data_IF_988324845583
#
_entry.id   IF_988324845583
#
_cell.length_a   1.000
_cell.length_b   1.000
_cell.length_c   1.000
_cell.angle_alpha   90.00
_cell.angle_beta   90.00
_cell.angle_gamma   90.00
#
_symmetry.space_group_name_H-M   'P 1'
#
loop_
_entity.id
_entity.type
_entity.pdbx_description
1 polymer ?
#
# COMPACT_ATOMS: atom_id res chain seq x y z
N UNK A 1 68.46 7.68 -14.17
CA UNK A 1 67.39 6.92 -14.61
C UNK A 1 67.00 6.12 -13.46
N UNK A 2 66.13 6.51 -12.30
CA UNK A 2 65.28 6.14 -11.46
C UNK A 2 64.09 5.54 -12.02
N UNK A 3 63.85 3.81 -12.35
CA UNK A 3 62.78 3.35 -12.31
C UNK A 3 61.84 3.50 -11.19
N UNK A 4 60.84 4.24 -11.33
CA UNK A 4 59.54 3.41 -10.36
C UNK A 4 59.82 2.19 -9.99
N UNK A 5 59.42 1.92 -8.98
CA UNK A 5 59.04 0.38 -8.56
C UNK A 5 57.85 0.08 -8.77
N UNK A 6 58.14 -0.97 -9.92
CA UNK A 6 56.52 -1.87 -10.15
C UNK A 6 55.40 -2.72 -9.91
N UNK A 7 56.19 -2.71 -8.34
CA UNK A 7 55.03 -3.27 -7.32
C UNK A 7 54.39 -2.20 -6.68
N UNK A 8 54.65 -1.13 -6.00
CA UNK A 8 54.26 0.02 -5.21
C UNK A 8 52.87 0.15 -6.28
N UNK A 9 53.21 0.28 -8.30
CA UNK A 9 52.16 0.92 -8.53
C UNK A 9 51.30 -0.36 -9.02
N UNK A 10 51.27 -1.14 -8.80
CA UNK A 10 50.24 -2.49 -8.89
C UNK A 10 49.42 -2.68 -7.35
N UNK A 11 50.23 -2.14 -6.19
CA UNK A 11 48.79 -1.95 -5.38
C UNK A 11 48.55 -0.98 -5.32
N UNK A 12 49.08 0.16 -5.63
CA UNK A 12 47.67 1.02 -5.34
C UNK A 12 46.90 1.01 -7.11
N UNK A 13 47.00 0.06 -7.84
CA UNK A 13 46.32 0.33 -8.49
C UNK A 13 45.16 -1.17 -8.35
N UNK A 14 45.59 -1.77 -7.81
CA UNK A 14 44.59 -2.81 -7.13
C UNK A 14 43.57 -2.17 -5.78
N UNK A 15 44.53 -0.80 -5.34
CA UNK A 15 43.57 -0.69 -3.72
C UNK A 15 42.62 0.43 -4.55
N UNK A 16 42.98 1.00 -5.72
CA UNK A 16 42.20 1.73 -6.59
C UNK A 16 41.09 1.58 -7.03
N UNK A 17 41.39 0.33 -7.63
CA UNK A 17 40.22 -0.94 -8.59
C UNK A 17 39.42 -1.43 -7.33
N UNK A 18 39.88 -1.82 -6.37
CA UNK A 18 38.99 -2.06 -5.17
C UNK A 18 37.90 -1.00 -4.79
N UNK A 19 38.31 0.27 -4.12
CA UNK A 19 37.56 0.82 -3.95
C UNK A 19 36.15 1.75 -5.09
N UNK A 20 36.75 1.87 -6.25
CA UNK A 20 36.00 2.26 -7.31
C UNK A 20 34.64 1.27 -7.09
N UNK A 21 35.10 -0.41 -7.10
CA UNK A 21 33.89 -1.21 -7.01
C UNK A 21 33.43 -1.29 -6.13
N UNK A 22 33.88 -0.94 -4.59
CA UNK A 22 33.17 -0.95 -4.14
C UNK A 22 31.91 0.35 -3.52
N UNK A 23 32.71 1.63 -3.80
CA UNK A 23 31.93 2.64 -4.10
C UNK A 23 30.68 2.58 -5.41
N UNK A 24 31.11 2.37 -6.25
CA UNK A 24 29.98 1.82 -7.20
C UNK A 24 28.90 1.03 -6.50
N UNK A 25 29.09 -0.16 -5.97
CA UNK A 25 28.31 -1.27 -5.20
C UNK A 25 27.67 -0.20 -3.98
N UNK A 26 28.02 0.53 -3.57
CA UNK A 26 27.49 1.33 -2.08
C UNK A 26 26.44 2.66 -3.05
N UNK A 27 26.54 2.92 -4.09
CA UNK A 27 25.92 3.64 -5.11
C UNK A 27 24.96 3.32 -5.04
N UNK A 28 24.96 1.41 -6.03
CA UNK A 28 24.06 0.48 -6.56
C UNK A 28 22.89 0.37 -5.91
N UNK A 29 23.36 0.27 -4.30
CA UNK A 29 22.60 -0.36 -3.31
C UNK A 29 21.73 0.70 -2.71
N UNK A 30 21.62 1.87 -2.57
CA UNK A 30 21.30 3.62 -1.98
C UNK A 30 20.27 3.56 -3.10
N UNK A 31 21.07 3.57 -4.54
CA UNK A 31 19.76 4.05 -5.75
C UNK A 31 18.54 2.95 -5.61
N UNK A 32 19.10 1.85 -5.76
CA UNK A 32 17.90 0.74 -5.05
C UNK A 32 16.85 0.62 -3.93
N UNK A 33 17.18 1.13 -3.19
CA UNK A 33 17.02 0.99 -1.57
C UNK A 33 15.69 2.32 -1.98
N UNK A 34 16.24 3.67 -2.32
CA UNK A 34 15.27 4.75 -2.85
C UNK A 34 13.81 4.43 -3.59
N UNK A 35 14.66 3.35 -4.84
CA UNK A 35 13.27 3.09 -5.81
C UNK A 35 12.35 2.43 -5.11
N UNK A 36 12.87 1.17 -4.47
CA UNK A 36 11.83 0.57 -3.50
C UNK A 36 10.95 1.17 -2.44
N UNK A 37 11.41 2.09 -1.89
CA UNK A 37 11.20 3.46 -0.72
C UNK A 37 9.81 3.92 -1.59
N UNK A 38 10.23 4.26 -2.88
CA UNK A 38 9.38 5.28 -3.52
C UNK A 38 8.27 4.23 -4.06
N UNK A 39 8.21 3.56 -5.02
CA UNK A 39 7.36 2.15 -4.85
C UNK A 39 6.37 1.92 -3.69
N UNK A 40 6.94 1.37 -2.24
CA UNK A 40 6.25 1.33 -1.96
C UNK A 40 5.38 2.48 -1.16
N UNK A 41 5.82 3.50 -1.04
CA UNK A 41 5.14 4.95 -0.73
C UNK A 41 3.74 4.92 -1.63
N UNK A 42 4.15 4.43 -2.85
CA UNK A 42 3.48 5.26 -4.36
C UNK A 42 2.32 4.22 -4.23
N UNK A 43 2.79 2.79 -4.41
CA UNK A 43 1.51 1.32 -4.17
C UNK A 43 0.45 1.66 -2.83
N UNK A 44 1.13 2.15 -1.35
CA UNK A 44 0.82 2.13 -0.19
C UNK A 44 -0.54 3.12 0.06
N UNK A 45 0.16 4.55 -0.72
CA UNK A 45 -1.02 5.28 -1.25
C UNK A 45 -2.25 5.26 -2.36
N UNK A 46 -1.72 4.78 -3.13
CA UNK A 46 -2.93 3.56 -4.08
C UNK A 46 -3.95 3.14 -2.98
N UNK A 47 -3.36 2.27 -2.27
CA UNK A 47 -4.22 1.29 -1.60
C UNK A 47 -5.19 1.80 -0.90
N UNK A 48 -4.29 2.63 0.31
CA UNK A 48 -5.17 3.12 0.75
C UNK A 48 -6.24 4.09 0.48
N UNK A 49 -5.78 4.80 -0.93
CA UNK A 49 -6.76 6.23 -1.55
C UNK A 49 -7.99 4.95 -1.74
N UNK A 50 -7.65 3.45 -2.54
CA UNK A 50 -8.68 2.76 -2.92
C UNK A 50 -9.84 2.41 -1.68
N UNK A 51 -9.37 2.05 -0.51
CA UNK A 51 -9.97 1.12 0.46
C UNK A 51 -10.79 2.87 1.57
N UNK A 52 -10.08 3.83 1.17
CA UNK A 52 -10.68 4.84 1.54
C UNK A 52 -11.95 5.43 1.12
N UNK A 53 -11.92 5.82 -0.80
CA UNK A 53 -13.08 6.10 -1.42
C UNK A 53 -13.87 4.66 -1.50
N UNK A 54 -13.44 3.08 -1.39
CA UNK A 54 -14.10 1.84 -1.28
C UNK A 54 -15.39 2.55 0.19
N UNK A 55 -14.64 2.45 0.99
CA UNK A 55 -15.43 2.65 2.13
C UNK A 55 -16.22 3.59 2.24
N UNK A 56 -16.04 4.87 1.35
CA UNK A 56 -17.38 5.73 1.43
C UNK A 56 -18.10 5.25 0.24
N UNK A 57 -17.88 5.28 -0.40
CA UNK A 57 -19.32 4.52 -1.87
C UNK A 57 -19.45 3.14 -1.22
N UNK A 58 -19.38 2.14 -0.11
CA UNK A 58 -20.36 1.35 0.40
C UNK A 58 -20.79 1.94 1.13
N UNK A 59 -20.81 2.95 1.87
CA UNK A 59 -21.48 4.01 2.95
C UNK A 59 -22.28 4.65 2.45
N UNK A 60 -22.39 4.70 1.42
CA UNK A 60 -23.17 6.12 0.60
C UNK A 60 -24.05 5.54 -0.34
N UNK A 61 -25.07 5.23 -0.11
CA UNK A 61 -26.20 4.40 -1.04
C UNK A 61 -26.12 5.35 -2.65
N UNK A 62 -25.21 4.23 -3.26
CA UNK A 62 -24.67 4.84 -4.67
C UNK A 62 -24.92 4.21 -5.95
N UNK A 63 -26.19 4.62 -6.86
CA UNK A 63 -26.86 3.36 -8.01
C UNK A 63 -25.78 2.97 -8.18
N UNK A 64 -24.69 3.22 -8.88
CA UNK A 64 -23.43 2.26 -9.04
C UNK A 64 -22.90 0.84 -8.29
N UNK A 65 -22.80 1.08 -7.04
CA UNK A 65 -22.46 0.27 -6.12
C UNK A 65 -23.74 -0.45 -6.01
N UNK A 66 -25.13 -0.28 -6.07
CA UNK A 66 -26.51 -1.10 -5.77
C UNK A 66 -26.22 -1.89 -7.18
N UNK A 67 -26.33 -1.44 -8.02
CA UNK A 67 -25.93 -1.81 -9.53
C UNK A 67 -25.15 -2.61 -9.80
N UNK A 68 -23.96 -2.86 -9.46
CA UNK A 68 -22.90 -3.99 -8.87
C UNK A 68 -23.06 -4.80 -8.50
N UNK A 69 -23.84 -4.43 -7.12
CA UNK A 69 -23.96 -5.58 -6.01
C UNK A 69 -25.35 -6.58 -6.64
N UNK A 70 -26.09 -5.57 -6.99
CA UNK A 70 -27.27 -6.53 -8.02
C UNK A 70 -26.88 -7.21 -8.84
N UNK A 71 -26.02 -6.72 -9.86
CA UNK A 71 -25.17 -7.62 -10.87
C UNK A 71 -24.79 -9.30 -10.97
N UNK A 72 -23.78 -8.49 -9.33
CA UNK A 72 -23.47 -9.85 -8.66
C UNK A 72 -24.14 -10.93 -7.77
N UNK A 73 -25.61 -10.51 -7.72
CA UNK A 73 -26.46 -11.08 -6.91
C UNK A 73 -26.27 -11.10 -5.36
N UNK A 74 -25.52 -10.22 -4.98
CA UNK A 74 -24.86 -9.41 -3.95
C UNK A 74 -26.16 -9.42 -2.94
N UNK A 75 -26.48 -9.46 -1.60
CA UNK A 75 -28.05 -8.36 -0.88
C UNK A 75 -27.13 -7.15 -0.45
N UNK A 76 -28.24 -6.10 -0.59
CA UNK A 76 -27.38 -4.76 -0.16
C UNK A 76 -26.62 -4.53 1.58
N UNK A 77 -26.93 -5.06 2.12
CA UNK A 77 -26.62 -5.13 3.52
C UNK A 77 -24.65 -5.46 3.56
N UNK A 78 -24.14 -6.70 1.93
CA UNK A 78 -22.92 -7.07 1.95
C UNK A 78 -22.23 -5.55 1.69
N UNK A 79 -22.49 -4.55 0.96
CA UNK A 79 -21.98 -3.14 0.54
C UNK A 79 -21.85 -2.60 1.87
N UNK A 80 -22.53 -2.40 3.26
CA UNK A 80 -22.03 -1.94 4.30
C UNK A 80 -21.41 -2.27 5.22
N UNK A 81 -20.73 -4.00 5.09
CA UNK A 81 -20.34 -4.41 5.74
C UNK A 81 -18.79 -4.40 5.06
N UNK A 82 -18.80 -4.95 4.03
CA UNK A 82 -17.61 -4.26 2.83
C UNK A 82 -17.05 -2.30 3.31
N UNK A 83 -17.81 -1.32 3.17
CA UNK A 83 -17.56 -0.11 3.86
C UNK A 83 -16.67 -0.08 5.13
N UNK A 84 -16.93 -0.77 6.16
CA UNK A 84 -16.81 -0.76 7.26
C UNK A 84 -15.67 -1.06 7.13
N UNK A 85 -15.41 -2.23 6.92
CA UNK A 85 -14.00 -3.33 7.23
C UNK A 85 -12.85 -2.57 6.43
N UNK A 86 -13.19 -1.91 4.91
CA UNK A 86 -12.43 -0.98 3.89
C UNK A 86 -11.78 0.40 4.93
N UNK A 87 -12.69 1.14 5.98
CA UNK A 87 -12.15 1.90 6.78
C UNK A 87 -11.65 1.00 7.55
N UNK A 88 -11.78 0.22 8.26
CA UNK A 88 -10.86 -0.19 9.25
C UNK A 88 -9.64 -1.13 9.05
N UNK A 89 -9.17 -1.37 7.51
CA UNK A 89 -8.62 -1.41 7.01
C UNK A 89 -7.97 -0.44 6.63
N UNK A 90 -8.18 0.91 6.23
CA UNK A 90 -7.39 2.03 6.02
C UNK A 90 -6.54 2.43 7.21
N UNK A 91 -7.31 2.38 7.88
CA UNK A 91 -7.13 3.01 9.56
C UNK A 91 -6.28 2.19 9.48
N UNK A 92 -5.84 0.64 9.81
CA UNK A 92 -4.85 -0.02 10.20
C UNK A 92 -3.63 0.20 9.35
N UNK A 93 -3.53 0.31 8.12
CA UNK A 93 -2.78 0.64 7.85
C UNK A 93 -1.85 1.90 7.73
N UNK A 94 -2.36 3.02 8.03
CA UNK A 94 -1.89 4.08 8.62
C UNK A 94 -1.40 4.30 9.94
N UNK A 95 -2.18 3.43 10.86
CA UNK A 95 -1.83 3.52 12.54
C UNK A 95 -0.55 3.09 12.18
N UNK A 96 0.43 4.19 12.84
CA UNK A 96 1.63 3.90 13.16
C UNK A 96 1.67 2.50 14.67
N UNK A 97 2.93 1.49 14.59
CA UNK A 97 3.50 0.95 15.28
C UNK A 97 2.24 -0.63 15.89
N UNK A 98 1.11 -0.68 14.60
CA UNK A 98 0.69 -1.92 14.79
C UNK A 98 0.83 -2.91 13.94
N UNK A 99 1.86 -4.12 14.12
CA UNK A 99 2.24 -4.64 13.35
C UNK A 99 1.53 -5.75 12.68
N UNK A 100 1.12 -6.52 13.77
CA UNK A 100 -0.06 -7.60 13.61
C UNK A 100 -1.49 -6.89 12.88
N UNK A 101 -1.94 -5.87 13.34
CA UNK A 101 -3.03 -5.65 12.72
C UNK A 101 -3.01 -4.95 11.47
N UNK A 102 -1.80 -4.55 10.74
CA UNK A 102 -1.30 -4.17 9.69
C UNK A 102 -1.15 -5.53 8.70
N UNK A 103 -0.58 -6.64 9.08
CA UNK A 103 -0.66 -8.12 8.33
C UNK A 103 -2.02 -8.47 8.35
N UNK A 104 -3.15 -8.53 9.28
CA UNK A 104 -4.82 -8.40 9.09
C UNK A 104 -5.20 -7.74 8.28
N UNK A 105 -4.68 -6.08 7.80
CA UNK A 105 -5.30 -5.28 6.97
C UNK A 105 -5.19 -5.62 5.34
N UNK A 106 -3.90 -6.09 5.41
CA UNK A 106 -3.54 -6.79 4.19
C UNK A 106 -3.67 -7.62 3.71
N UNK A 107 -4.25 -8.59 4.67
CA UNK A 107 -4.43 -9.83 4.44
C UNK A 107 -6.24 -9.86 3.70
N UNK A 108 -6.81 -9.09 4.72
CA UNK A 108 -8.32 -8.56 4.43
C UNK A 108 -8.29 -7.95 2.96
N UNK A 109 -7.12 -6.77 2.44
CA UNK A 109 -7.39 -6.37 1.45
C UNK A 109 -7.13 -7.21 0.35
N UNK A 110 -6.70 -8.46 0.14
CA UNK A 110 -5.80 -9.69 -0.67
C UNK A 110 -7.46 -10.06 -0.25
N UNK A 111 -8.07 -10.96 0.05
CA UNK A 111 -9.19 -11.12 0.26
C UNK A 111 -10.09 -10.90 -0.51
N UNK A 112 -10.86 -9.36 -0.22
CA UNK A 112 -11.63 -8.40 -0.76
C UNK A 112 -11.44 -8.82 -2.22
N UNK A 113 -9.70 -8.18 -2.73
CA UNK A 113 -9.93 -7.76 -3.89
C UNK A 113 -9.78 -9.64 -4.93
N UNK A 114 -9.01 -10.50 -4.14
CA UNK A 114 -9.26 -11.81 -5.08
C UNK A 114 -10.91 -12.27 -5.12
N UNK A 115 -11.82 -12.52 -3.72
CA UNK A 115 -13.09 -12.62 -4.04
C UNK A 115 -14.06 -11.66 -5.24
N UNK A 116 -13.46 -10.39 -5.36
CA UNK A 116 -13.95 -9.15 -6.47
C UNK A 116 -13.52 -9.91 -7.70
N UNK A 117 -12.57 -10.38 -8.16
CA UNK A 117 -12.13 -10.78 -9.14
C UNK A 117 -12.95 -12.16 -9.30
N UNK A 118 -12.41 -13.15 -8.16
CA UNK A 118 -13.68 -14.35 -8.76
C UNK A 118 -14.89 -14.39 -8.60
N UNK A 119 -16.13 -13.31 -8.17
CA UNK A 119 -17.13 -12.59 -8.37
C UNK A 119 -17.75 -12.62 -9.89
N UNK A 120 -16.57 -11.85 -9.99
CA UNK A 120 -16.87 -11.00 -11.93
C UNK A 120 -16.26 -12.07 -13.03
N UNK A 121 -15.54 -13.25 -12.48
CA UNK A 121 -15.35 -14.24 -13.65
C UNK A 121 -16.08 -15.18 -13.38
N UNK A 122 -16.85 -15.16 -11.80
CA UNK A 122 -18.17 -16.57 -12.30
C UNK A 122 -19.30 -15.95 -13.20
N UNK A 123 -19.61 -14.59 -12.97
CA UNK A 123 -20.62 -14.10 -13.76
C UNK A 123 -20.37 -13.75 -15.26
N UNK A 124 -19.29 -13.95 -15.96
CA UNK A 124 -18.82 -14.28 -16.83
C UNK A 124 -18.08 -12.67 -17.18
N UNK A 125 -17.95 -11.66 -16.72
CA UNK A 125 -17.65 -10.08 -16.59
C UNK A 125 -16.41 -10.17 -17.67
N UNK A 126 -16.23 -8.85 -18.13
CA UNK A 126 -15.08 -8.39 -18.92
C UNK A 126 -13.91 -8.02 -18.22
N UNK A 127 -12.65 -8.34 -18.72
CA UNK A 127 -11.47 -7.55 -18.24
C UNK A 127 -11.63 -6.29 -17.64
N UNK A 128 -12.58 -5.63 -18.20
CA UNK A 128 -13.01 -4.13 -17.47
C UNK A 128 -13.13 -3.71 -16.19
N UNK A 129 -14.12 -5.31 -15.89
CA UNK A 129 -14.51 -5.31 -14.62
C UNK A 129 -13.74 -5.85 -13.40
N UNK A 130 -12.92 -6.83 -13.89
CA UNK A 130 -12.41 -7.58 -13.12
C UNK A 130 -10.83 -7.08 -12.89
N UNK A 131 -10.30 -6.43 -13.80
CA UNK A 131 -8.96 -5.82 -13.99
C UNK A 131 -8.77 -4.64 -13.20
N UNK A 132 -9.81 -3.63 -12.65
CA UNK A 132 -9.63 -2.76 -11.49
C UNK A 132 -9.30 -3.54 -9.81
N UNK A 133 -10.08 -4.59 -9.54
CA UNK A 133 -9.40 -5.16 -8.49
C UNK A 133 -8.44 -5.79 -8.80
N UNK A 134 -8.20 -6.98 -9.50
CA UNK A 134 -6.68 -7.74 -9.83
C UNK A 134 -5.81 -6.53 -9.81
N UNK A 135 -5.96 -5.53 -10.27
CA UNK A 135 -4.61 -4.70 -10.33
C UNK A 135 -4.20 -3.71 -8.71
N UNK A 136 -5.15 -3.74 -8.18
CA UNK A 136 -5.16 -3.23 -6.36
C UNK A 136 -4.70 -4.50 -6.05
N UNK A 137 -5.36 -5.72 -5.86
CA UNK A 137 -4.67 -7.04 -5.58
C UNK A 137 -3.23 -6.96 -5.86
N UNK A 138 -2.58 -6.80 -6.82
CA UNK A 138 -1.45 -7.16 -7.11
C UNK A 138 -0.46 -5.87 -6.66
N UNK A 139 -1.07 -4.47 -6.27
CA UNK A 139 -0.34 -3.60 -5.60
C UNK A 139 -0.03 -3.93 -4.16
N UNK A 140 -1.31 -4.15 -3.24
CA UNK A 140 -1.27 -5.20 -2.51
C UNK A 140 -0.17 -5.71 -1.72
N UNK A 141 -0.03 -6.50 -2.38
CA UNK A 141 0.86 -7.19 -2.80
C UNK A 141 2.67 -7.09 -3.10
N UNK A 142 2.19 -6.29 -3.79
CA UNK A 142 3.92 -5.26 -4.21
C UNK A 142 4.29 -4.39 -2.99
N UNK A 143 2.98 -3.47 -2.44
CA UNK A 143 3.27 -2.70 -1.39
C UNK A 143 3.79 -3.29 -0.08
N UNK A 144 3.05 -5.09 0.50
CA UNK A 144 3.52 -5.91 1.62
C UNK A 144 4.70 -6.28 0.80
N UNK A 145 5.38 -6.59 -0.22
CA UNK A 145 6.63 -7.32 -0.47
C UNK A 145 7.78 -6.24 -0.12
N UNK A 146 7.17 -5.45 -0.53
CA UNK A 146 8.53 -3.98 -0.60
C UNK A 146 8.40 -3.65 0.96
N UNK A 147 7.59 -3.45 1.47
CA UNK A 147 7.75 -2.92 2.99
C UNK A 147 9.35 -2.89 3.90
N UNK A 148 9.50 -2.29 4.00
CA UNK A 148 10.94 -2.04 4.70
C UNK A 148 11.09 -2.63 5.99
N UNK A 149 12.27 -3.59 6.23
CA UNK A 149 12.56 -4.22 7.19
C UNK A 149 12.06 -3.91 8.41
N UNK A 150 12.38 -2.18 8.45
CA UNK A 150 12.17 -1.51 9.76
C UNK A 150 10.66 -1.34 10.39
N UNK A 151 9.70 -1.75 9.56
CA UNK A 151 8.15 -2.28 10.31
C UNK A 151 8.19 -3.63 10.56
N UNK A 152 8.87 -4.25 10.39
CA UNK A 152 8.57 -5.68 10.52
C UNK A 152 9.43 -6.07 12.32
N UNK A 153 8.77 -6.94 12.83
CA UNK A 153 8.93 -6.99 14.60
C UNK A 153 10.48 -6.98 14.74
N UNK A 154 10.78 -6.72 15.57
CA UNK A 154 12.12 -6.55 16.16
C UNK A 154 12.25 -8.04 16.27
N UNK A 155 13.02 -8.83 15.83
CA UNK A 155 13.21 -10.32 16.11
C UNK A 155 14.30 -10.55 16.71
N UNK A 156 14.76 -9.65 18.23
CA UNK A 156 15.45 -9.33 18.67
C UNK A 156 15.21 -8.65 19.82
N UNK A 157 14.31 -9.40 21.00
CA UNK A 157 14.44 -8.95 22.52
C UNK A 157 14.25 -10.42 23.35
N UNK A 158 15.02 -11.26 22.81
CA UNK A 158 16.19 -12.36 23.11
C UNK A 158 17.84 -11.95 23.53
N UNK A 159 18.25 -10.62 24.00
CA UNK A 159 19.44 -10.45 24.81
C UNK A 159 19.01 -10.12 26.13
N UNK A 160 19.24 -10.28 27.49
CA UNK A 160 18.70 -9.85 28.36
C UNK A 160 20.00 -8.60 28.75
N UNK A 161 19.96 -7.56 28.17
CA UNK A 161 20.94 -6.38 28.36
C UNK A 161 20.96 -6.02 29.72
N UNK A 162 21.70 -6.19 30.82
CA UNK A 162 22.39 -5.85 31.97
C UNK A 162 22.44 -4.48 31.82
N UNK A 163 22.18 -3.56 32.70
CA UNK A 163 22.42 -2.69 32.77
C UNK A 163 22.26 -1.06 31.38
N UNK A 164 20.98 -0.97 31.56
CA UNK A 164 20.94 0.60 31.07
C UNK A 164 19.75 1.32 31.78
N UNK A 165 20.43 1.86 33.15
CA UNK A 165 19.88 2.75 33.84
C UNK A 165 19.46 4.07 32.91
N UNK A 166 18.92 4.61 33.32
CA UNK A 166 18.10 6.34 32.20
C UNK A 166 17.08 5.73 31.33
N UNK A 167 16.47 5.51 31.21
CA UNK A 167 15.32 5.57 29.77
C UNK A 167 14.49 6.43 30.67
N UNK A 168 14.06 7.64 30.33
CA UNK A 168 13.16 8.23 30.92
C UNK A 168 11.59 7.62 30.20
N UNK A 169 10.89 8.70 30.75
CA UNK A 169 9.01 8.09 30.13
C UNK A 169 8.87 8.00 28.45
N UNK A 170 8.02 7.00 28.03
CA UNK A 170 8.02 7.13 26.54
C UNK A 170 7.15 8.11 26.18
N UNK A 171 8.09 8.95 25.43
CA UNK A 171 7.86 10.06 24.65
C UNK A 171 6.54 9.69 23.46
N UNK A 172 5.23 9.71 24.08
CA UNK A 172 3.90 9.94 23.13
C UNK A 172 3.89 10.85 22.24
N UNK A 173 4.84 11.05 21.22
CA UNK A 173 4.81 12.60 20.48
C UNK A 173 3.57 12.61 19.74
N UNK A 174 2.38 13.57 20.13
CA UNK A 174 1.16 13.08 19.15
C UNK A 174 1.62 13.65 17.94
N UNK A 175 2.32 14.32 17.32
CA UNK A 175 2.47 14.74 16.29
C UNK A 175 2.85 13.86 15.04
N UNK A 176 2.93 12.06 15.40
CA UNK A 176 3.32 10.85 15.05
C UNK A 176 1.77 10.45 14.11
N UNK A 177 0.81 10.68 14.89
CA UNK A 177 -0.62 10.86 14.49
C UNK A 177 -0.98 11.89 13.27
N UNK A 178 -0.72 13.07 13.72
CA UNK A 178 -1.08 14.06 12.93
C UNK A 178 -0.94 14.29 12.08
N UNK A 179 0.25 13.57 11.22
CA UNK A 179 0.54 13.45 9.88
C UNK A 179 -0.33 12.45 8.73
N UNK A 180 -0.61 11.75 9.80
CA UNK A 180 -1.37 9.89 9.10
C UNK A 180 -2.74 10.29 8.85
N UNK A 181 -3.75 11.07 10.16
CA UNK A 181 -4.64 11.29 10.07
C UNK A 181 -5.05 12.56 9.35
N UNK A 182 -4.23 13.66 9.43
CA UNK A 182 -4.48 14.66 8.10
C UNK A 182 -4.74 14.13 6.86
N UNK A 183 -3.77 13.18 6.31
CA UNK A 183 -3.48 12.68 5.09
C UNK A 183 -4.95 11.44 4.55
N UNK A 184 -5.34 10.87 6.25
CA UNK A 184 -6.55 10.24 5.92
C UNK A 184 -7.66 11.59 5.81
N UNK A 185 -8.02 12.44 6.50
CA UNK A 185 -8.83 13.80 6.14
C UNK A 185 -9.04 13.73 4.87
N UNK A 186 -7.71 14.72 3.99
CA UNK A 186 -7.33 14.82 2.92
C UNK A 186 -7.74 13.69 2.04
N UNK A 187 -7.72 12.70 1.94
CA UNK A 187 -8.03 11.36 1.11
C UNK A 187 -9.28 11.18 1.14
N UNK A 188 -10.30 11.11 2.33
CA UNK A 188 -11.47 11.57 2.57
C UNK A 188 -12.43 12.18 1.77
N UNK A 189 -11.83 13.60 2.21
CA UNK A 189 -12.25 14.64 1.52
C UNK A 189 -12.18 14.99 -0.41
N UNK A 190 -10.95 14.10 -0.39
CA UNK A 190 -10.69 13.98 -1.90
C UNK A 190 -11.50 13.05 -2.41
N UNK A 191 -11.88 12.07 -1.72
CA UNK A 191 -13.14 10.91 -2.17
C UNK A 191 -14.15 12.00 -2.21
N UNK A 192 -14.67 12.19 -1.11
CA UNK A 192 -16.02 13.23 -1.34
C UNK A 192 -16.20 14.28 -2.44
N UNK A 193 -15.00 15.05 -2.41
CA UNK A 193 -15.24 15.75 -3.74
C UNK A 193 -15.45 14.98 -4.91
N UNK A 194 -14.80 13.79 -5.02
CA UNK A 194 -14.63 12.76 -6.12
C UNK A 194 -15.91 12.09 -6.91
N UNK A 195 -16.40 11.87 -5.69
CA UNK A 195 -17.87 11.76 -5.92
C UNK A 195 -18.57 11.58 -6.81
N UNK A 196 -19.26 13.38 -7.17
CA UNK A 196 -20.34 13.30 -8.24
C UNK A 196 -19.62 13.37 -9.39
N UNK A 197 -18.40 13.34 -9.66
CA UNK A 197 -17.43 12.94 -11.00
C UNK A 197 -17.60 11.49 -11.43
N UNK A 198 -17.13 10.70 -10.26
CA UNK A 198 -16.90 9.28 -10.55
C UNK A 198 -18.48 8.82 -10.50
N UNK A 199 -19.71 9.01 -10.10
CA UNK A 199 -21.09 9.00 -9.86
C UNK A 199 -21.11 9.41 -11.25
N UNK A 200 -21.46 10.33 -11.98
CA UNK A 200 -21.70 10.41 -13.48
C UNK A 200 -20.64 9.47 -14.56
N UNK A 201 -19.88 9.21 -14.44
CA UNK A 201 -18.96 8.05 -15.01
C UNK A 201 -19.62 6.95 -14.55
N UNK A 202 -19.84 6.57 -14.04
CA UNK A 202 -19.87 5.04 -13.29
C UNK A 202 -21.20 4.58 -14.23
N UNK A 203 -21.84 5.80 -14.08
CA UNK A 203 -23.58 5.52 -14.13
C UNK A 203 -23.34 5.57 -15.91
N UNK A 204 -22.56 6.41 -16.72
CA UNK A 204 -22.35 6.02 -17.85
C UNK A 204 -22.07 4.97 -18.74
N UNK A 205 -21.11 4.20 -17.69
CA UNK A 205 -20.49 2.95 -17.82
C UNK A 205 -21.54 1.86 -17.52
N UNK A 206 -22.49 2.02 -16.57
CA UNK A 206 -23.52 1.36 -15.90
C UNK A 206 -24.47 1.10 -17.23
N UNK A 207 -24.87 2.41 -17.70
CA UNK A 207 -25.92 2.18 -19.03
C UNK A 207 -25.33 1.45 -20.16
N UNK A 208 -24.19 1.94 -20.74
CA UNK A 208 -23.54 1.16 -21.27
C UNK A 208 -23.40 -0.56 -21.69
N UNK A 209 -23.56 -0.88 -20.09
CA UNK A 209 -23.04 -2.28 -19.59
C UNK A 209 -24.40 -2.27 -19.83
N UNK A 210 -25.68 -2.08 -19.72
CA UNK A 210 -26.62 -2.62 -19.72
C UNK A 210 -27.49 -3.24 -18.11
N UNK A 211 -26.73 -2.63 -17.31
CA UNK A 211 -26.96 -2.80 -16.05
C UNK A 211 -27.83 -1.95 -15.08
N UNK A 212 -28.37 -0.60 -15.62
CA UNK A 212 -29.45 0.53 -15.46
C UNK A 212 -29.95 1.25 -16.74
N UNK A 213 -31.02 0.96 -16.35
CA UNK A 213 -32.13 1.27 -18.06
C UNK A 213 -32.28 2.99 -17.44
N UNK A 214 -31.75 3.72 -18.31
CA UNK A 214 -31.92 5.15 -18.77
C UNK A 214 -33.16 5.87 -17.95
#
# INVERSE_FOLDING_TARGET
>A
MNMPDRFDENAERRTQTTRTHEKAATVARSGWSRIRLIAFWATTFVIVFELTAGSVWNLVPIEWVEAQLRHLGYPHYFAYILGVWQAGAAVAIIAPRLPLIKEWAYAGAFFLWSSAVVSHLTIGDGLQTWGPPLMFGACAIASWVLRPADRRLPASRLRPAAGQDAAGPPETRPRAWAVPMGLLVVLYAVSLLTLPAADAMMHEWAVQNGWIDE
#
